data_IF_803723298374
#
_entry.id   IF_803723298374
#
_cell.length_a   1.000
_cell.length_b   1.000
_cell.length_c   1.000
_cell.angle_alpha   90.00
_cell.angle_beta   90.00
_cell.angle_gamma   90.00
#
_symmetry.space_group_name_H-M   'P 1'
#
loop_
_entity.id
_entity.type
_entity.pdbx_description
1 polymer ?
#
# COMPACT_ATOMS: atom_id res chain seq x y z
N UNK A 1 24.35 53.58 50.48
CA UNK A 1 22.82 53.67 49.88
C UNK A 1 23.21 52.84 48.84
N UNK A 2 21.63 52.18 48.46
CA UNK A 2 21.26 51.59 47.36
C UNK A 2 21.82 50.03 47.23
N UNK A 3 21.08 48.92 47.07
CA UNK A 3 19.77 48.67 47.04
C UNK A 3 19.43 47.39 46.77
N UNK A 4 18.39 46.21 47.18
CA UNK A 4 17.91 45.26 46.20
C UNK A 4 18.43 43.70 45.56
N UNK A 5 18.08 43.13 46.81
CA UNK A 5 18.17 41.13 46.05
C UNK A 5 17.27 41.26 45.30
N UNK A 6 17.28 40.14 44.54
CA UNK A 6 15.79 39.80 43.65
C UNK A 6 16.25 38.17 43.46
N UNK A 7 15.53 37.41 43.51
CA UNK A 7 15.68 36.27 43.74
C UNK A 7 15.42 35.03 42.60
N UNK A 8 15.78 34.17 42.25
CA UNK A 8 15.59 33.01 41.85
C UNK A 8 14.72 32.75 40.49
N UNK A 9 15.72 31.98 39.72
CA UNK A 9 14.55 30.63 38.97
C UNK A 9 15.42 30.20 38.72
N UNK A 10 15.35 28.36 39.17
CA UNK A 10 15.75 27.28 38.74
C UNK A 10 14.60 26.32 37.99
N UNK A 11 14.82 25.73 36.98
CA UNK A 11 14.37 24.99 36.60
C UNK A 11 15.03 24.09 35.32
N UNK A 12 15.74 22.74 35.58
CA UNK A 12 16.38 21.87 34.51
C UNK A 12 14.82 21.35 33.57
N UNK A 13 15.31 21.65 32.74
CA UNK A 13 14.46 20.44 32.15
C UNK A 13 15.53 19.37 30.97
N UNK A 14 16.06 18.69 31.27
CA UNK A 14 16.50 17.62 30.81
C UNK A 14 15.48 17.38 29.30
N UNK A 15 15.87 17.08 28.25
CA UNK A 15 14.44 16.38 27.57
C UNK A 15 14.61 17.21 26.05
N UNK A 16 16.10 17.41 25.15
CA UNK A 16 15.89 16.49 23.93
C UNK A 16 16.70 15.50 23.36
N UNK A 17 16.19 14.64 23.65
CA UNK A 17 16.72 12.95 23.10
C UNK A 17 17.01 13.59 21.33
N UNK A 18 18.05 14.27 21.04
CA UNK A 18 18.81 14.28 19.86
C UNK A 18 19.62 12.96 19.45
N UNK A 19 18.90 11.70 18.83
CA UNK A 19 19.76 10.66 18.74
C UNK A 19 20.24 11.23 17.06
N UNK A 20 21.80 11.92 17.63
CA UNK A 20 22.56 12.18 16.44
C UNK A 20 22.75 10.63 16.46
N UNK A 21 22.68 10.56 14.67
CA UNK A 21 22.85 9.65 14.04
C UNK A 21 24.22 9.43 13.91
N UNK A 22 25.56 9.33 13.96
CA UNK A 22 26.75 9.49 14.30
C UNK A 22 26.63 8.77 12.60
N UNK A 23 27.56 8.94 11.90
CA UNK A 23 28.00 8.76 10.79
C UNK A 23 28.84 7.09 10.77
N UNK A 24 28.23 6.33 9.55
CA UNK A 24 28.91 4.82 10.04
C UNK A 24 30.58 5.08 10.05
N UNK A 25 31.51 5.52 11.14
CA UNK A 25 32.49 5.70 11.24
C UNK A 25 33.37 4.36 10.95
N UNK A 26 33.71 4.59 9.28
CA UNK A 26 35.03 3.31 8.80
C UNK A 26 36.69 4.02 9.99
N UNK A 27 35.92 5.65 10.60
CA UNK A 27 37.21 5.98 11.29
C UNK A 27 37.58 5.46 12.96
N UNK A 28 36.73 4.28 13.51
CA UNK A 28 36.96 3.91 14.66
C UNK A 28 37.62 2.91 14.82
N UNK A 29 38.66 2.44 13.91
CA UNK A 29 39.62 0.86 14.16
C UNK A 29 41.13 1.59 13.44
N UNK A 30 41.65 2.78 14.60
CA UNK A 30 42.95 2.38 14.75
C UNK A 30 43.55 2.35 13.91
N UNK A 31 43.84 3.31 12.44
CA UNK A 31 44.28 3.65 11.48
C UNK A 31 44.92 4.79 11.31
N UNK A 32 47.00 4.63 11.72
CA UNK A 32 47.68 5.82 11.98
C UNK A 32 47.23 7.23 10.78
N UNK A 33 47.64 8.25 10.91
CA UNK A 33 47.52 9.44 10.01
C UNK A 33 48.01 9.14 8.69
N UNK A 34 46.80 9.38 8.22
CA UNK A 34 47.12 9.26 6.36
C UNK A 34 47.09 10.75 5.54
N UNK A 35 48.71 11.37 5.99
CA UNK A 35 48.90 12.25 5.23
C UNK A 35 48.76 12.18 3.33
N UNK A 36 48.76 11.22 3.02
CA UNK A 36 48.47 11.36 1.40
C UNK A 36 47.65 11.94 0.73
N UNK A 37 46.21 12.83 1.56
CA UNK A 37 45.49 13.59 1.15
C UNK A 37 45.61 14.96 1.18
N UNK A 38 47.10 15.05 1.82
CA UNK A 38 47.54 16.60 1.80
C UNK A 38 48.53 17.26 1.35
N UNK A 39 48.26 18.36 0.51
CA UNK A 39 49.24 18.79 -0.10
C UNK A 39 49.73 20.36 0.76
N UNK A 40 50.92 20.62 -0.03
CA UNK A 40 51.42 22.05 0.36
C UNK A 40 50.58 23.04 0.70
N UNK A 41 49.41 23.21 0.07
CA UNK A 41 47.92 24.01 -0.33
C UNK A 41 47.22 23.27 1.24
N UNK A 42 46.86 22.49 0.91
CA UNK A 42 46.15 21.85 2.69
C UNK A 42 45.60 20.61 2.26
N UNK A 43 44.30 20.18 3.33
CA UNK A 43 43.78 18.51 2.99
C UNK A 43 42.44 18.44 2.73
N UNK A 44 42.50 17.67 1.91
CA UNK A 44 40.61 17.08 1.32
C UNK A 44 40.59 15.81 1.88
N UNK A 45 39.59 15.58 1.93
CA UNK A 45 38.88 14.42 2.56
C UNK A 45 37.06 14.48 2.16
N UNK A 46 36.69 13.45 0.99
CA UNK A 46 35.73 13.61 0.59
C UNK A 46 35.11 12.30 1.92
N UNK A 47 33.30 12.75 2.59
CA UNK A 47 32.87 12.04 3.20
C UNK A 47 31.34 11.30 1.90
N UNK A 48 31.15 10.56 1.74
CA UNK A 48 29.82 9.86 0.76
C UNK A 48 28.68 9.91 1.86
N UNK A 49 27.69 10.42 1.39
CA UNK A 49 26.12 10.50 2.13
C UNK A 49 25.38 9.67 0.96
N UNK A 50 24.69 8.59 1.66
CA UNK A 50 23.64 7.97 1.16
C UNK A 50 22.53 7.83 1.78
N UNK A 51 21.12 7.49 1.52
CA UNK A 51 20.09 7.23 1.45
C UNK A 51 19.13 6.42 1.04
N UNK A 52 19.39 5.09 1.55
CA UNK A 52 17.83 4.24 0.81
C UNK A 52 16.55 4.25 1.49
N UNK A 53 15.92 4.25 0.18
CA UNK A 53 14.16 4.19 0.67
C UNK A 53 13.06 2.78 0.20
N UNK A 54 12.53 2.26 1.16
CA UNK A 54 12.68 0.95 1.12
C UNK A 54 11.30 1.06 0.20
N UNK A 55 11.17 -0.35 -0.80
CA UNK A 55 9.94 -0.12 -1.82
C UNK A 55 8.97 -0.38 -0.68
N UNK A 56 7.66 0.50 -0.97
CA UNK A 56 6.13 0.37 0.20
C UNK A 56 5.04 0.12 -1.06
N UNK A 57 3.90 -0.88 -0.37
CA UNK A 57 2.77 -0.42 -1.06
C UNK A 57 2.04 -0.62 -0.14
N UNK A 58 0.46 -0.88 -0.03
CA UNK A 58 -0.63 -0.74 0.63
C UNK A 58 -1.85 -0.78 0.22
N UNK A 59 -2.65 -1.37 0.11
CA UNK A 59 -4.40 -1.78 -0.49
C UNK A 59 -5.36 -1.33 0.86
N UNK A 60 -5.84 -0.12 0.44
CA UNK A 60 -6.85 0.66 1.28
C UNK A 60 -8.10 0.78 0.32
N UNK A 61 -9.10 0.74 1.67
CA UNK A 61 -10.44 0.89 1.18
C UNK A 61 -10.68 -0.50 1.02
N UNK A 62 -12.18 -0.66 -0.01
CA UNK A 62 -12.83 -1.91 -0.49
C UNK A 62 -13.84 -2.06 0.64
N UNK A 63 -14.96 -1.77 0.37
CA UNK A 63 -16.22 -2.51 1.02
C UNK A 63 -16.60 -3.71 0.03
N UNK A 64 -17.68 -4.64 1.05
CA UNK A 64 -18.27 -5.48 1.05
C UNK A 64 -19.30 -5.02 -0.48
N UNK A 65 -19.39 -5.88 -1.33
CA UNK A 65 -20.77 -5.45 -2.55
C UNK A 65 -21.50 -6.76 -2.22
N UNK A 66 -22.77 -6.19 -1.53
CA UNK A 66 -24.15 -6.33 -1.47
C UNK A 66 -24.60 -6.83 -2.80
N UNK A 67 -24.45 -7.78 -3.24
CA UNK A 67 -25.62 -7.79 -4.87
C UNK A 67 -27.32 -7.97 -4.32
N UNK A 68 -28.06 -7.91 -5.80
CA UNK A 68 -29.66 -7.40 -5.48
C UNK A 68 -30.33 -8.97 -6.07
N UNK A 69 -31.24 -9.60 -5.31
CA UNK A 69 -32.16 -10.50 -6.16
C UNK A 69 -33.06 -10.27 -7.32
N UNK A 70 -32.91 -8.67 -7.24
CA UNK A 70 -33.55 -8.23 -8.47
C UNK A 70 -32.53 -8.00 -9.49
N UNK A 71 -31.28 -8.47 -9.74
CA UNK A 71 -30.23 -8.28 -10.53
C UNK A 71 -29.44 -6.48 -10.06
N UNK A 72 -28.95 -6.38 -11.02
CA UNK A 72 -28.07 -5.03 -11.85
C UNK A 72 -26.85 -4.71 -10.81
N UNK A 73 -26.00 -3.70 -11.40
CA UNK A 73 -24.77 -3.64 -11.14
C UNK A 73 -24.43 -2.97 -9.50
N UNK A 74 -23.70 -3.68 -8.91
CA UNK A 74 -22.95 -2.89 -7.20
C UNK A 74 -21.45 -2.58 -7.69
N UNK A 75 -20.93 -1.90 -6.99
CA UNK A 75 -19.70 -1.48 -6.89
C UNK A 75 -18.94 -0.99 -5.61
N UNK A 76 -17.82 -1.25 -5.42
CA UNK A 76 -17.00 -0.50 -4.98
C UNK A 76 -15.75 -0.24 -5.41
N UNK A 77 -15.03 0.35 -4.35
CA UNK A 77 -13.48 1.44 -4.28
C UNK A 77 -12.45 1.06 -3.90
N UNK A 78 -11.18 0.80 -4.26
CA UNK A 78 -10.50 0.58 -3.88
C UNK A 78 -9.08 1.10 -4.31
N UNK A 79 -7.84 1.92 -3.30
CA UNK A 79 -6.87 2.51 -3.63
C UNK A 79 -5.56 1.46 -3.29
N UNK A 80 -4.47 1.22 -4.62
CA UNK A 80 -3.47 0.71 -4.34
C UNK A 80 -2.68 2.34 -4.16
N UNK A 81 -1.54 1.92 -3.16
CA UNK A 81 -0.63 2.88 -2.62
C UNK A 81 0.48 2.81 -2.36
N UNK A 82 1.52 3.32 -4.03
CA UNK A 82 3.09 2.45 -3.66
C UNK A 82 4.18 3.68 -4.37
N UNK A 83 5.08 3.62 -3.84
CA UNK A 83 6.58 4.24 -3.93
C UNK A 83 7.32 3.54 -4.93
N UNK A 84 6.70 2.85 -5.78
CA UNK A 84 7.49 2.03 -6.60
C UNK A 84 6.35 1.50 -8.09
N UNK A 85 7.25 0.73 -8.59
CA UNK A 85 6.09 0.14 -9.96
C UNK A 85 5.77 -1.25 -9.49
N UNK A 86 4.64 -1.57 -9.97
CA UNK A 86 4.02 -2.59 -9.80
C UNK A 86 3.44 -3.54 -10.14
N UNK A 87 2.87 -4.84 -10.03
CA UNK A 87 1.79 -5.41 -10.88
C UNK A 87 0.28 -5.85 -9.94
N UNK A 88 -0.46 -5.89 -10.38
CA UNK A 88 -1.64 -6.03 -10.18
C UNK A 88 -1.99 -7.28 -10.06
N UNK A 89 -2.66 -8.04 -9.52
CA UNK A 89 -3.16 -9.38 -10.01
C UNK A 89 -4.39 -9.61 -9.42
N UNK A 90 -6.00 -9.68 -10.08
CA UNK A 90 -7.44 -9.63 -9.66
C UNK A 90 -7.84 -10.61 -10.18
N UNK A 91 -8.34 -11.78 -8.97
CA UNK A 91 -8.52 -12.88 -9.26
C UNK A 91 -10.17 -13.25 -8.24
N UNK A 92 -10.93 -13.99 -8.86
CA UNK A 92 -12.09 -14.35 -7.86
C UNK A 92 -11.34 -15.91 -7.48
N UNK A 93 -12.22 -16.39 -5.79
CA UNK A 93 -11.95 -17.37 -5.38
C UNK A 93 -12.30 -18.73 -6.08
N UNK A 94 -13.54 -18.26 -6.70
CA UNK A 94 -14.67 -19.60 -7.82
C UNK A 94 -14.22 -19.52 -9.04
N UNK A 95 -13.24 -18.43 -9.51
CA UNK A 95 -13.03 -18.86 -10.94
C UNK A 95 -11.38 -18.15 -11.45
N UNK A 96 -11.23 -18.02 -10.57
CA UNK A 96 -9.66 -17.23 -10.91
C UNK A 96 -9.63 -16.18 -11.23
N UNK A 97 -9.03 -16.01 -12.34
CA UNK A 97 -8.20 -14.93 -13.27
C UNK A 97 -9.72 -15.32 -14.77
N UNK A 98 -10.73 -14.99 -13.87
CA UNK A 98 -11.93 -14.82 -15.17
C UNK A 98 -13.38 -13.85 -14.80
N UNK A 99 -13.36 -13.32 -15.95
CA UNK A 99 -14.63 -11.91 -15.57
C UNK A 99 -16.17 -12.30 -15.71
N UNK A 100 -16.05 -13.47 -16.05
CA UNK A 100 -17.73 -14.30 -16.28
C UNK A 100 -17.07 -15.18 -14.38
N UNK A 101 -17.96 -15.50 -13.47
CA UNK A 101 -17.76 -15.51 -12.29
C UNK A 101 -18.85 -16.25 -11.72
N UNK A 102 -19.24 -16.33 -10.70
CA UNK A 102 -20.77 -17.11 -9.71
C UNK A 102 -20.67 -16.51 -8.81
N UNK A 103 -21.22 -16.41 -7.73
CA UNK A 103 -21.44 -16.99 -6.03
C UNK A 103 -22.26 -18.23 -5.73
N UNK A 104 -21.72 -18.77 -4.88
CA UNK A 104 -22.15 -20.23 -4.38
C UNK A 104 -22.80 -20.38 -3.20
N UNK A 105 -23.65 -21.10 -2.87
CA UNK A 105 -24.20 -21.24 -2.30
C UNK A 105 -23.73 -21.81 -0.82
N UNK A 106 -23.90 -21.17 0.30
CA UNK A 106 -23.56 -21.24 1.70
C UNK A 106 -22.89 -23.16 1.55
N UNK A 107 -24.50 -23.90 1.58
CA UNK A 107 -24.41 -25.47 2.02
C UNK A 107 -24.05 -26.18 0.53
N UNK A 108 -24.04 -25.61 -0.35
CA UNK A 108 -23.95 -26.68 -1.93
C UNK A 108 -23.27 -25.80 -2.80
N UNK A 109 -21.93 -26.51 -3.08
CA UNK A 109 -21.27 -25.58 -4.10
C UNK A 109 -21.69 -25.59 -6.13
N UNK A 110 -22.91 -26.82 -5.80
CA UNK A 110 -23.28 -26.83 -7.39
C UNK A 110 -24.14 -25.63 -7.82
N UNK A 111 -25.34 -25.06 -6.34
CA UNK A 111 -26.17 -24.09 -6.20
C UNK A 111 -25.72 -22.44 -6.74
N UNK A 112 -25.48 -22.12 -7.73
CA UNK A 112 -24.79 -21.07 -7.79
C UNK A 112 -25.83 -19.53 -9.07
N UNK A 113 -25.43 -18.66 -8.34
CA UNK A 113 -26.00 -17.35 -9.19
C UNK A 113 -24.38 -16.80 -9.92
N UNK A 114 -24.89 -16.84 -11.23
CA UNK A 114 -23.76 -16.17 -12.28
C UNK A 114 -23.68 -14.63 -12.37
N UNK A 115 -22.22 -14.25 -12.47
CA UNK A 115 -21.59 -12.89 -11.70
C UNK A 115 -20.93 -12.21 -12.98
N UNK A 116 -21.04 -11.43 -13.53
CA UNK A 116 -19.91 -10.72 -14.31
C UNK A 116 -19.16 -9.53 -13.41
N UNK A 117 -18.28 -9.27 -13.54
CA UNK A 117 -17.46 -8.18 -12.71
C UNK A 117 -16.04 -8.04 -13.91
N UNK A 118 -16.07 -6.35 -13.36
CA UNK A 118 -14.93 -5.64 -14.50
C UNK A 118 -14.85 -4.71 -12.90
N UNK A 119 -13.46 -4.23 -13.34
CA UNK A 119 -12.74 -3.26 -12.62
C UNK A 119 -12.03 -2.19 -13.69
N UNK A 120 -11.83 -1.00 -13.23
CA UNK A 120 -11.50 0.11 -13.96
C UNK A 120 -10.77 1.06 -12.96
N UNK A 121 -9.49 1.64 -13.83
CA UNK A 121 -8.73 2.31 -12.80
C UNK A 121 -9.64 3.66 -13.15
N UNK A 122 -9.24 4.88 -12.37
CA UNK A 122 -9.32 6.42 -12.24
C UNK A 122 -8.52 6.73 -13.09
N UNK A 123 -9.17 7.91 -14.30
CA UNK A 123 -8.29 8.29 -15.57
C UNK A 123 -7.76 7.11 -16.30
N UNK A 124 -7.90 6.01 -15.93
CA UNK A 124 -7.21 5.26 -17.15
C UNK A 124 -7.84 3.94 -17.94
N UNK A 125 -7.98 2.84 -18.01
CA UNK A 125 -9.04 2.10 -18.52
C UNK A 125 -9.40 0.73 -17.71
N UNK A 126 -10.37 -0.02 -18.53
CA UNK A 126 -10.43 -1.24 -18.10
C UNK A 126 -9.13 -2.01 -17.21
N UNK A 127 -8.83 -2.76 -16.15
CA UNK A 127 -7.88 -3.60 -16.14
C UNK A 127 -8.27 -5.08 -16.56
N UNK A 128 -7.39 -5.44 -16.83
CA UNK A 128 -7.34 -7.15 -17.17
C UNK A 128 -7.29 -8.19 -16.29
N UNK A 129 -8.03 -9.40 -16.66
CA UNK A 129 -7.73 -10.66 -15.34
C UNK A 129 -6.54 -10.94 -15.50
N UNK A 130 -5.98 -11.32 -14.11
CA UNK A 130 -4.74 -12.09 -13.70
C UNK A 130 -3.57 -10.83 -13.47
N UNK A 131 -2.56 -10.83 -14.02
CA UNK A 131 -1.66 -9.92 -13.70
C UNK A 131 -1.61 -8.51 -14.87
N UNK A 132 -0.96 -7.96 -14.68
CA UNK A 132 -1.16 -5.77 -14.65
C UNK A 132 -0.41 -5.56 -14.65
N UNK A 133 0.62 -4.90 -15.31
CA UNK A 133 1.69 -3.66 -15.11
C UNK A 133 1.04 -2.48 -14.80
N UNK A 134 1.43 -1.41 -13.63
CA UNK A 134 0.91 -0.17 -13.01
C UNK A 134 2.44 0.60 -12.91
N UNK A 135 2.52 1.48 -13.33
CA UNK A 135 3.42 2.88 -12.95
C UNK A 135 3.78 3.17 -11.13
N UNK A 136 2.61 3.47 -10.43
CA UNK A 136 2.22 3.45 -9.48
C UNK A 136 2.63 4.47 -8.50
N UNK A 137 4.04 5.06 -7.69
CA UNK A 137 4.48 6.10 -7.26
C UNK A 137 3.22 7.41 -6.62
N UNK A 138 2.28 7.04 -6.59
CA UNK A 138 1.11 7.52 -6.55
C UNK A 138 -0.08 6.52 -5.80
N UNK A 139 -1.27 7.76 -5.22
CA UNK A 139 -2.23 6.75 -5.02
C UNK A 139 -3.12 6.16 -6.57
N UNK A 140 -3.31 5.30 -6.52
CA UNK A 140 -4.05 4.69 -8.01
C UNK A 140 -5.63 3.85 -7.46
N UNK A 141 -6.68 5.00 -8.14
CA UNK A 141 -7.63 4.01 -7.13
C UNK A 141 -8.84 3.30 -8.21
N UNK A 142 -9.19 2.35 -7.64
CA UNK A 142 -9.92 1.12 -9.03
C UNK A 142 -11.21 1.35 -8.55
N UNK A 143 -12.15 1.15 -8.96
CA UNK A 143 -13.41 0.90 -9.17
C UNK A 143 -13.67 -1.09 -9.57
N UNK A 144 -14.39 -1.52 -9.10
CA UNK A 144 -14.82 -2.73 -8.98
C UNK A 144 -16.31 -2.57 -9.40
N UNK A 145 -17.06 -3.26 -10.21
CA UNK A 145 -18.33 -3.66 -10.68
C UNK A 145 -18.74 -5.18 -10.70
N UNK A 146 -19.61 -5.37 -9.87
CA UNK A 146 -20.01 -6.70 -9.78
C UNK A 146 -21.67 -6.83 -10.73
N UNK A 147 -21.81 -7.59 -11.41
CA UNK A 147 -23.37 -7.45 -11.84
C UNK A 147 -23.86 -8.91 -11.86
N UNK A 148 -25.16 -8.79 -11.71
CA UNK A 148 -26.22 -10.29 -11.60
C UNK A 148 -27.32 -10.01 -12.65
N UNK A 149 -27.94 -11.11 -13.40
CA UNK A 149 -28.75 -10.79 -13.40
C UNK A 149 -30.34 -11.11 -11.99
N UNK A 150 -31.53 -10.72 -12.40
CA UNK A 150 -32.08 -10.93 -11.64
C UNK A 150 -32.41 -12.73 -11.56
N UNK A 151 -32.39 -13.13 -10.06
CA UNK A 151 -32.61 -14.70 -9.85
C UNK A 151 -33.98 -14.83 -10.11
N UNK A 152 -34.59 -16.49 -10.20
CA UNK A 152 -35.98 -16.72 -10.72
C UNK A 152 -36.46 -16.97 -8.89
N UNK A 153 -38.08 -16.58 -8.95
CA UNK A 153 -38.15 -17.04 -7.72
C UNK A 153 -38.45 -18.74 -6.87
N UNK A 154 -37.67 -19.51 -7.91
CA UNK A 154 -37.21 -21.29 -7.44
C UNK A 154 -35.74 -21.17 -7.29
N UNK A 155 -35.19 -19.51 -7.18
CA UNK A 155 -33.77 -20.31 -7.29
C UNK A 155 -33.50 -20.50 -5.26
N UNK A 156 -32.77 -21.06 -4.31
CA UNK A 156 -32.86 -21.60 -3.59
C UNK A 156 -31.96 -20.60 -2.21
N UNK A 157 -33.37 -20.36 -1.63
CA UNK A 157 -32.59 -19.42 -0.17
C UNK A 157 -31.69 -19.87 0.57
N UNK A 158 -30.89 -18.66 0.88
CA UNK A 158 -29.63 -18.69 1.17
C UNK A 158 -28.89 -17.61 1.16
N UNK A 159 -27.28 -17.75 1.82
CA UNK A 159 -25.90 -16.69 1.44
C UNK A 159 -25.67 -17.39 -0.03
N UNK A 160 -24.99 -16.61 -0.86
CA UNK A 160 -24.12 -16.65 -2.08
C UNK A 160 -23.16 -16.15 -1.49
N UNK A 161 -21.89 -16.79 -1.70
CA UNK A 161 -20.50 -16.10 -1.75
C UNK A 161 -19.41 -15.97 -2.91
N UNK A 162 -18.46 -15.26 -3.42
CA UNK A 162 -17.54 -15.22 -3.82
C UNK A 162 -16.51 -14.48 -3.46
N UNK A 163 -15.39 -14.64 -3.33
CA UNK A 163 -14.17 -13.53 -2.80
C UNK A 163 -13.49 -12.91 -3.94
N UNK A 164 -13.38 -11.61 -4.17
CA UNK A 164 -12.57 -10.99 -5.07
C UNK A 164 -11.60 -10.59 -4.69
N UNK A 165 -10.46 -11.08 -4.89
CA UNK A 165 -8.86 -10.98 -4.25
C UNK A 165 -7.77 -9.99 -5.50
N UNK A 166 -7.26 -9.15 -4.03
CA UNK A 166 -6.65 -8.35 -4.92
C UNK A 166 -4.83 -8.74 -4.16
N UNK A 167 -4.18 -8.94 -5.29
CA UNK A 167 -2.52 -9.19 -4.85
C UNK A 167 -1.60 -8.05 -5.65
N UNK A 168 -0.61 -7.20 -5.27
CA UNK A 168 0.16 -6.85 -5.38
C UNK A 168 1.33 -6.96 -5.14
N UNK A 169 2.15 -7.09 -6.25
CA UNK A 169 3.70 -7.73 -6.75
C UNK A 169 4.66 -6.38 -6.99
N UNK A 170 5.87 -6.38 -6.38
CA UNK A 170 6.43 -5.45 -7.10
C UNK A 170 8.18 -6.25 -7.55
#
# INVERSE_FOLDING_TARGET
MNNMTQAALAVLVLGVCSTGVYAEDEAARGGGYNWGNCTTLGCEKDIPIKLEIPKKCEILGGSAITLSKDGGAKTSNYTVRSNTHYTLNIQTANTGTSASTYVKHEDDSSVRVSTTIGTTKAGGGAIPWGNSNHNGLADDVYTVSVNNSAVSAFQRAGTYTDTYRIKVFY
#
